data_IF_980884502133
#
_entry.id   IF_980884502133
#
_cell.length_a   1.000
_cell.length_b   1.000
_cell.length_c   1.000
_cell.angle_alpha   90.00
_cell.angle_beta   90.00
_cell.angle_gamma   90.00
#
_symmetry.space_group_name_H-M   'P 1'
#
loop_
_entity.id
_entity.type
_entity.pdbx_description
1 polymer ?
#
# COMPACT_ATOMS: atom_id res chain seq x y z
N UNK A 1 78.15 32.10 36.77
CA UNK A 1 76.81 31.55 37.02
C UNK A 1 75.81 31.68 36.38
N UNK A 2 74.97 30.78 35.56
CA UNK A 2 73.98 30.76 34.83
C UNK A 2 72.80 30.63 35.71
N UNK A 3 71.83 31.51 35.32
CA UNK A 3 70.96 31.30 36.04
C UNK A 3 69.13 31.46 34.44
N UNK A 4 68.72 30.00 34.90
CA UNK A 4 67.17 29.55 34.06
C UNK A 4 66.20 30.79 33.46
N UNK A 5 66.01 31.26 32.59
CA UNK A 5 64.57 31.56 32.26
C UNK A 5 64.04 30.09 30.51
N UNK A 6 63.10 29.90 31.09
CA UNK A 6 62.53 28.90 30.29
C UNK A 6 61.93 29.85 29.17
N UNK A 7 62.29 29.81 28.04
CA UNK A 7 61.56 30.19 26.96
C UNK A 7 60.40 29.12 26.38
N UNK A 8 59.29 29.22 26.14
CA UNK A 8 58.16 28.58 25.54
C UNK A 8 58.69 28.26 23.73
N UNK A 9 58.89 26.81 23.54
CA UNK A 9 58.81 26.74 22.26
C UNK A 9 57.61 26.74 21.72
N UNK A 10 57.34 27.80 20.94
CA UNK A 10 56.03 28.03 19.98
C UNK A 10 56.33 27.24 18.98
N UNK A 11 55.82 25.86 18.50
CA UNK A 11 55.74 24.95 17.32
C UNK A 11 55.47 25.94 16.18
N UNK A 12 55.99 26.60 15.32
CA UNK A 12 55.45 26.80 14.32
C UNK A 12 54.73 25.88 13.41
N UNK A 13 53.35 26.25 12.75
CA UNK A 13 52.46 24.96 11.58
C UNK A 13 53.34 24.45 10.42
N UNK A 14 53.23 23.59 10.48
CA UNK A 14 53.82 22.64 9.23
C UNK A 14 52.81 23.14 8.01
N UNK A 15 54.02 23.89 7.06
CA UNK A 15 53.67 24.62 5.75
C UNK A 15 53.10 23.13 5.33
N UNK A 16 51.90 22.91 4.76
CA UNK A 16 51.58 21.95 3.76
C UNK A 16 51.46 22.22 2.55
N UNK A 17 52.64 21.33 2.12
CA UNK A 17 52.82 21.72 0.46
C UNK A 17 51.61 21.13 -0.30
N UNK A 18 50.35 22.05 -0.72
CA UNK A 18 49.64 21.00 -1.66
C UNK A 18 50.39 20.47 -2.89
N UNK A 19 50.12 19.26 -2.93
CA UNK A 19 50.62 18.17 -4.41
C UNK A 19 49.74 18.40 -4.93
N UNK A 20 49.73 19.10 -6.18
CA UNK A 20 48.73 18.79 -7.42
C UNK A 20 48.68 17.87 -8.29
N UNK A 21 47.79 17.25 -7.74
CA UNK A 21 47.38 16.09 -8.24
C UNK A 21 47.67 16.11 -9.91
N UNK A 22 48.40 15.58 -10.62
CA UNK A 22 48.32 16.06 -12.02
C UNK A 22 47.58 14.29 -12.73
N UNK A 23 46.25 14.21 -12.91
CA UNK A 23 45.15 13.82 -13.55
C UNK A 23 46.38 12.89 -14.80
N UNK A 24 46.61 11.28 -14.26
CA UNK A 24 47.16 10.89 -15.83
C UNK A 24 46.11 11.12 -17.04
N UNK A 25 46.62 11.32 -17.99
CA UNK A 25 46.53 11.80 -18.96
C UNK A 25 46.00 11.02 -20.25
N UNK A 26 45.71 9.66 -19.75
CA UNK A 26 44.92 8.64 -19.98
C UNK A 26 43.39 8.51 -19.76
N UNK A 27 42.72 9.42 -19.86
CA UNK A 27 41.36 9.79 -19.61
C UNK A 27 40.97 10.67 -20.75
N UNK A 28 41.53 10.57 -21.78
CA UNK A 28 40.47 11.36 -23.27
C UNK A 28 39.88 10.73 -23.94
N UNK A 29 39.58 9.71 -23.31
CA UNK A 29 37.90 8.99 -23.87
C UNK A 29 36.94 9.73 -23.29
N UNK A 30 36.11 10.02 -24.51
CA UNK A 30 34.71 10.91 -24.14
C UNK A 30 33.97 8.95 -24.26
N UNK A 31 33.78 8.98 -22.70
CA UNK A 31 32.81 8.24 -22.85
C UNK A 31 31.31 8.36 -23.51
N UNK A 32 31.39 7.82 -24.79
CA UNK A 32 29.85 7.58 -25.26
C UNK A 32 29.32 6.74 -24.55
N UNK A 33 28.86 7.24 -23.57
CA UNK A 33 27.27 6.91 -22.89
C UNK A 33 26.70 6.16 -24.43
N UNK A 34 26.24 5.07 -24.57
CA UNK A 34 25.87 4.60 -25.39
C UNK A 34 24.01 4.83 -24.88
N UNK A 35 23.60 5.71 -25.08
CA UNK A 35 22.07 5.84 -24.94
C UNK A 35 21.18 4.97 -25.59
N UNK A 36 21.00 3.56 -25.64
CA UNK A 36 20.05 3.27 -25.54
C UNK A 36 19.14 3.52 -25.01
N UNK A 37 18.70 3.70 -25.98
CA UNK A 37 16.76 4.49 -25.39
C UNK A 37 16.25 2.77 -26.01
N UNK A 38 15.53 2.24 -24.76
CA UNK A 38 14.75 1.59 -24.92
C UNK A 38 13.21 1.89 -24.98
N UNK A 39 12.50 1.55 -26.32
CA UNK A 39 11.83 1.75 -25.93
C UNK A 39 10.58 1.22 -25.50
N UNK A 40 10.02 1.96 -24.52
CA UNK A 40 9.21 1.25 -23.82
C UNK A 40 7.56 1.19 -24.14
N UNK A 41 7.03 0.14 -24.31
CA UNK A 41 5.42 0.02 -25.12
C UNK A 41 4.45 0.29 -23.91
N UNK A 42 4.08 1.45 -23.95
CA UNK A 42 2.76 2.15 -22.74
C UNK A 42 1.37 1.18 -23.71
N UNK A 43 1.40 0.88 -24.88
CA UNK A 43 0.52 0.30 -24.83
C UNK A 43 0.75 -1.41 -24.92
N UNK A 44 0.02 -1.88 -24.20
CA UNK A 44 -0.25 -3.58 -23.74
C UNK A 44 -1.09 -3.88 -22.89
N UNK A 45 -1.28 -5.13 -22.76
CA UNK A 45 -1.47 -5.72 -21.17
C UNK A 45 -0.45 -5.19 -19.79
N UNK A 46 0.56 -5.16 -19.98
CA UNK A 46 1.74 -4.48 -19.06
C UNK A 46 3.17 -3.70 -20.01
N UNK A 47 3.57 -3.00 -19.00
CA UNK A 47 4.53 -2.24 -19.44
C UNK A 47 5.92 -2.99 -18.56
N UNK A 48 6.30 -4.05 -19.42
CA UNK A 48 7.80 -4.43 -18.83
C UNK A 48 8.97 -3.59 -18.75
N UNK A 49 9.32 -3.90 -17.47
CA UNK A 49 10.78 -3.29 -16.44
C UNK A 49 12.04 -4.42 -17.03
N UNK A 50 12.88 -3.70 -16.07
CA UNK A 50 13.87 -4.86 -15.92
C UNK A 50 13.89 -5.54 -14.69
N UNK A 51 14.57 -6.35 -14.41
CA UNK A 51 14.45 -7.69 -13.44
C UNK A 51 13.22 -8.37 -12.78
N UNK A 52 12.17 -8.07 -13.90
CA UNK A 52 10.72 -8.94 -13.92
C UNK A 52 9.91 -7.89 -13.26
N UNK A 53 10.11 -6.66 -13.06
CA UNK A 53 9.15 -5.74 -12.65
C UNK A 53 8.20 -5.62 -13.89
N UNK A 54 7.44 -5.21 -13.31
CA UNK A 54 5.87 -4.49 -14.27
C UNK A 54 4.93 -3.62 -14.05
N UNK A 55 4.46 -2.79 -14.47
CA UNK A 55 3.28 -1.94 -14.58
C UNK A 55 2.37 -1.99 -15.22
N UNK A 56 1.27 -2.53 -14.98
CA UNK A 56 0.12 -2.77 -15.67
C UNK A 56 -1.28 -2.13 -15.64
N UNK A 57 -1.13 -0.96 -14.35
CA UNK A 57 -1.69 0.29 -14.40
C UNK A 57 -0.93 1.79 -13.93
N UNK A 58 -0.63 2.77 -14.67
CA UNK A 58 -0.83 4.25 -14.02
C UNK A 58 -2.36 4.76 -14.03
N UNK A 59 -2.78 5.21 -12.94
CA UNK A 59 -4.16 5.64 -12.64
C UNK A 59 -4.35 7.00 -12.18
N UNK A 60 -4.95 7.80 -12.44
CA UNK A 60 -5.44 9.56 -11.96
C UNK A 60 -6.60 9.41 -12.01
N UNK A 61 -7.26 9.65 -10.62
CA UNK A 61 -8.69 10.31 -10.17
C UNK A 61 -8.88 11.45 -9.41
N UNK A 62 -10.00 11.74 -9.47
CA UNK A 62 -10.18 12.41 -8.55
C UNK A 62 -11.01 12.12 -7.35
N UNK A 63 -11.16 12.87 -6.08
CA UNK A 63 -11.61 12.07 -4.37
C UNK A 63 -12.92 12.22 -4.61
N UNK A 64 -13.76 12.91 -6.13
CA UNK A 64 -14.54 13.15 -7.16
C UNK A 64 -15.24 12.08 -7.31
N UNK A 65 -14.28 10.49 -7.62
CA UNK A 65 -14.80 10.40 -8.65
C UNK A 65 -14.96 10.66 -10.03
N UNK A 66 -13.83 11.47 -10.45
CA UNK A 66 -13.86 11.86 -11.75
C UNK A 66 -12.17 11.33 -12.37
N UNK A 67 -12.33 9.99 -13.37
CA UNK A 67 -11.45 9.81 -13.74
C UNK A 67 -10.27 10.65 -14.74
N UNK A 68 -9.26 10.82 -14.53
CA UNK A 68 -8.49 11.66 -15.17
C UNK A 68 -7.41 11.62 -16.15
N UNK A 69 -6.78 10.11 -15.82
CA UNK A 69 -5.83 9.58 -16.60
C UNK A 69 -5.97 7.98 -16.50
N UNK A 70 -5.91 7.04 -17.23
CA UNK A 70 -5.81 5.67 -17.39
C UNK A 70 -4.21 5.35 -18.51
N UNK A 71 -3.61 4.89 -18.05
CA UNK A 71 -2.76 4.24 -19.06
C UNK A 71 -2.65 2.86 -19.67
N UNK A 72 -3.91 2.27 -18.93
CA UNK A 72 -4.46 0.72 -19.99
C UNK A 72 -5.92 0.77 -19.61
N UNK A 73 -6.63 0.64 -20.24
CA UNK A 73 -8.27 0.94 -19.76
C UNK A 73 -8.89 -0.57 -19.86
N UNK A 74 -8.56 -1.98 -20.32
CA UNK A 74 -8.05 -2.82 -19.52
C UNK A 74 -8.63 -2.97 -17.88
N UNK A 75 -7.79 -2.10 -17.49
CA UNK A 75 -7.96 -1.68 -16.02
C UNK A 75 -8.38 -0.82 -15.53
N UNK A 76 -9.23 0.08 -16.33
CA UNK A 76 -9.56 1.44 -16.15
C UNK A 76 -10.99 0.73 -14.59
N UNK A 77 -11.21 0.30 -14.60
CA UNK A 77 -12.01 -0.24 -13.18
C UNK A 77 -11.51 -0.14 -12.01
N UNK A 78 -10.17 -0.04 -11.64
CA UNK A 78 -9.07 0.23 -10.44
C UNK A 78 -9.20 1.58 -10.37
N UNK A 79 -9.55 2.56 -11.04
CA UNK A 79 -9.82 4.51 -11.01
C UNK A 79 -11.25 4.24 -10.08
N UNK A 80 -12.20 3.30 -10.22
CA UNK A 80 -13.38 3.13 -9.42
C UNK A 80 -13.33 2.18 -8.29
N UNK A 81 -12.35 1.42 -7.87
CA UNK A 81 -12.42 0.30 -7.42
C UNK A 81 -11.25 1.62 -5.73
N UNK A 82 -10.46 2.55 -6.30
CA UNK A 82 -9.65 3.04 -5.65
C UNK A 82 -10.53 4.25 -5.28
N UNK A 83 -11.52 4.77 -5.81
CA UNK A 83 -12.30 5.61 -4.77
C UNK A 83 -13.42 4.85 -3.73
N UNK A 84 -13.62 3.75 -3.61
CA UNK A 84 -14.43 3.04 -3.17
C UNK A 84 -13.73 2.39 -1.77
N UNK A 85 -12.38 1.94 -2.28
CA UNK A 85 -11.45 1.13 -1.18
C UNK A 85 -10.84 2.32 -0.25
N UNK A 86 -10.71 3.82 -0.83
CA UNK A 86 -10.56 5.10 -0.34
C UNK A 86 -11.12 5.59 0.63
N UNK A 87 -12.63 5.39 0.44
CA UNK A 87 -13.66 6.03 1.07
C UNK A 87 -13.75 4.94 2.06
N UNK A 88 -13.78 3.53 1.96
CA UNK A 88 -14.46 2.39 2.79
C UNK A 88 -12.91 1.85 4.05
N UNK A 89 -11.74 2.17 3.66
CA UNK A 89 -9.98 1.41 3.94
C UNK A 89 -10.08 2.98 4.95
N UNK A 90 -10.32 4.30 4.68
CA UNK A 90 -10.38 5.13 5.34
C UNK A 90 -11.57 5.66 6.56
N UNK A 91 -12.60 5.18 6.41
CA UNK A 91 -13.31 5.67 7.25
C UNK A 91 -13.78 4.18 8.48
N UNK A 92 -12.46 3.14 8.41
CA UNK A 92 -12.34 2.04 9.11
C UNK A 92 -11.07 2.08 9.89
N UNK A 93 -10.37 2.27 9.03
CA UNK A 93 -9.00 2.37 9.46
C UNK A 93 -8.44 3.93 10.18
N UNK A 94 -8.89 4.55 9.44
CA UNK A 94 -8.78 6.00 9.56
C UNK A 94 -7.10 6.32 9.12
N UNK A 95 -6.76 7.44 8.76
CA UNK A 95 -5.48 8.13 7.63
C UNK A 95 -6.10 7.96 6.46
N UNK A 96 -4.71 7.68 5.70
CA UNK A 96 -4.79 7.71 4.22
C UNK A 96 -4.47 6.95 3.11
N UNK A 97 -5.10 5.89 2.44
CA UNK A 97 -4.90 4.83 1.83
C UNK A 97 -3.26 4.65 0.99
N UNK A 98 -2.46 3.94 1.25
CA UNK A 98 -1.06 3.79 0.96
C UNK A 98 -1.07 2.89 0.25
N UNK A 99 -0.90 1.84 0.27
CA UNK A 99 -0.78 0.48 -1.17
C UNK A 99 -2.20 -0.56 -0.12
N UNK A 100 -1.96 -1.57 -1.05
CA UNK A 100 -2.66 -2.73 -1.22
C UNK A 100 -2.09 -3.90 -1.72
N UNK A 101 -2.03 -5.14 -1.41
CA UNK A 101 -1.47 -6.78 -1.79
C UNK A 101 -3.17 -7.19 -2.83
N UNK A 102 -2.30 -7.83 -3.88
CA UNK A 102 -3.54 -8.24 -4.70
C UNK A 102 -3.00 -9.74 -4.84
N UNK A 103 -4.10 -11.02 -4.63
CA UNK A 103 -3.36 -11.93 -5.17
C UNK A 103 -4.27 -12.84 -5.89
N UNK A 104 -3.69 -13.03 -7.03
CA UNK A 104 -4.84 -14.00 -8.18
C UNK A 104 -5.22 -15.33 -7.78
N UNK A 105 -6.65 -14.98 -7.64
CA UNK A 105 -7.12 -16.87 -7.26
C UNK A 105 -6.77 -17.56 -8.31
N UNK A 106 -6.69 -17.33 -9.43
CA UNK A 106 -6.29 -18.56 -10.52
C UNK A 106 -4.92 -18.95 -10.92
N UNK A 107 -4.05 -17.76 -10.53
CA UNK A 107 -2.53 -17.84 -10.71
C UNK A 107 -1.52 -17.65 -9.48
N UNK A 108 -2.09 -17.08 -8.72
CA UNK A 108 -1.35 -17.32 -7.09
C UNK A 108 -0.24 -15.64 -7.22
N UNK A 109 -0.70 -15.30 -8.79
CA UNK A 109 0.03 -14.50 -8.41
C UNK A 109 0.06 -12.97 -7.52
N UNK A 110 1.39 -12.57 -6.94
CA UNK A 110 1.02 -11.20 -5.99
C UNK A 110 1.21 -9.95 -6.85
N UNK A 111 0.41 -9.16 -6.69
CA UNK A 111 0.49 -7.77 -7.43
C UNK A 111 0.91 -6.67 -5.99
N UNK A 112 1.54 -5.58 -6.56
CA UNK A 112 1.19 -4.56 -5.86
C UNK A 112 0.27 -3.46 -6.56
N UNK A 113 -0.84 -3.01 -5.58
CA UNK A 113 -1.43 -1.84 -5.94
C UNK A 113 -1.27 -0.31 -4.59
N UNK A 114 -0.65 0.58 -5.16
CA UNK A 114 -0.18 1.79 -4.12
C UNK A 114 -1.12 2.86 -4.95
N UNK A 115 -1.28 3.74 -3.84
CA UNK A 115 -2.06 4.88 -3.59
C UNK A 115 -1.21 6.41 -3.14
N UNK A 116 -0.99 7.53 -3.79
CA UNK A 116 -0.84 8.64 -3.38
C UNK A 116 -2.48 9.52 -3.45
N UNK A 117 -2.56 10.09 -2.55
CA UNK A 117 -3.37 11.61 -2.65
C UNK A 117 -2.59 13.01 -2.68
N UNK A 118 -3.24 13.55 -3.36
CA UNK A 118 -3.10 15.24 -3.24
C UNK A 118 -3.36 15.97 -3.88
N UNK A 119 -3.72 17.11 -3.05
CA UNK A 119 -5.22 18.17 -3.30
C UNK A 119 -6.18 17.82 -4.07
N UNK A 120 -6.80 16.43 -3.31
CA UNK A 120 -8.02 15.97 -3.86
C UNK A 120 -7.76 15.07 -4.91
N UNK A 121 -6.84 14.38 -5.14
CA UNK A 121 -6.31 13.76 -6.57
C UNK A 121 -5.90 12.56 -6.18
N UNK A 122 -5.94 11.73 -6.50
CA UNK A 122 -5.56 10.18 -6.08
C UNK A 122 -4.94 9.59 -7.14
N UNK A 123 -3.55 9.02 -7.21
CA UNK A 123 -2.62 8.71 -8.06
C UNK A 123 -2.48 6.92 -7.74
N UNK A 124 -3.04 6.33 -8.78
CA UNK A 124 -2.12 5.08 -8.57
C UNK A 124 -1.31 3.92 -9.71
N UNK A 125 -0.62 3.01 -8.82
CA UNK A 125 0.06 2.27 -9.69
C UNK A 125 -0.06 0.73 -9.32
N UNK A 126 -0.59 -0.17 -10.30
CA UNK A 126 -0.76 -1.32 -10.41
C UNK A 126 0.20 -2.27 -10.85
N UNK A 127 0.58 -3.48 -10.38
CA UNK A 127 2.30 -4.44 -11.32
C UNK A 127 2.47 -4.83 -10.35
N UNK A 128 4.42 -5.29 -10.70
CA UNK A 128 5.06 -6.17 -9.67
C UNK A 128 5.77 -5.36 -9.54
N UNK A 129 6.83 -4.21 -8.65
CA UNK A 129 7.12 -3.46 -8.46
C UNK A 129 7.99 -3.51 -6.49
N UNK A 130 8.96 -3.08 -6.24
CA UNK A 130 9.55 -2.62 -5.88
C UNK A 130 8.72 -1.26 -4.69
N UNK A 131 8.80 -1.76 -3.49
CA UNK A 131 7.45 -0.49 -2.52
C UNK A 131 8.33 1.39 -3.08
N UNK A 132 9.61 0.98 -2.98
CA UNK A 132 10.23 2.59 -3.06
C UNK A 132 9.89 3.24 -4.62
N UNK A 133 10.24 2.24 -5.24
CA UNK A 133 10.08 2.30 -7.12
C UNK A 133 8.62 2.93 -7.18
N UNK A 134 7.79 2.30 -6.69
CA UNK A 134 6.48 2.47 -6.75
C UNK A 134 5.91 3.90 -6.35
N UNK A 135 6.01 4.43 -5.18
CA UNK A 135 6.15 5.59 -4.41
C UNK A 135 6.69 6.61 -5.54
N UNK A 136 7.81 6.40 -5.66
CA UNK A 136 9.17 7.11 -6.69
C UNK A 136 7.92 7.93 -8.00
N UNK A 137 7.60 6.52 -8.64
CA UNK A 137 6.15 6.82 -9.77
C UNK A 137 5.29 8.02 -9.80
N UNK A 138 4.46 7.26 -8.59
CA UNK A 138 3.45 8.50 -7.69
C UNK A 138 4.31 9.78 -7.62
N UNK A 139 5.16 9.71 -6.97
CA UNK A 139 5.16 11.33 -6.29
C UNK A 139 6.03 11.84 -7.80
N UNK A 140 6.59 11.34 -8.87
CA UNK A 140 6.66 12.32 -10.08
C UNK A 140 5.59 12.23 -11.09
N UNK A 141 4.59 11.43 -10.76
CA UNK A 141 3.17 11.35 -11.74
C UNK A 141 2.02 12.73 -10.85
N UNK A 142 2.31 12.89 -9.47
CA UNK A 142 1.74 14.10 -8.95
C UNK A 142 2.29 15.37 -9.63
N UNK A 143 3.73 15.49 -9.29
CA UNK A 143 4.65 16.60 -9.66
C UNK A 143 3.93 16.97 -10.50
N UNK A 144 4.32 16.33 -11.82
CA UNK A 144 4.36 16.93 -13.22
C UNK A 144 2.55 16.97 -13.86
N UNK A 145 1.33 16.59 -12.95
CA UNK A 145 0.21 16.29 -13.34
C UNK A 145 -0.56 17.43 -12.48
N UNK A 146 0.43 17.99 -11.36
CA UNK A 146 -0.18 19.47 -10.84
C UNK A 146 0.38 20.37 -11.96
N UNK A 147 1.89 20.59 -11.99
CA UNK A 147 1.88 20.88 -12.87
C UNK A 147 1.21 21.49 -14.70
N UNK A 148 0.64 20.40 -14.77
CA UNK A 148 -0.03 20.59 -15.93
C UNK A 148 -1.61 20.65 -16.22
N UNK A 149 -2.28 20.89 -14.77
CA UNK A 149 -3.51 21.16 -14.33
C UNK A 149 -3.39 22.85 -13.78
N UNK A 150 -2.55 23.34 -13.74
CA UNK A 150 -1.82 24.93 -13.28
C UNK A 150 -3.29 24.92 -12.12
N UNK A 151 -3.40 24.22 -10.92
CA UNK A 151 -4.39 24.46 -10.08
C UNK A 151 -5.90 24.98 -10.41
N UNK A 152 -6.34 24.21 -11.65
CA UNK A 152 -7.59 24.37 -12.52
C UNK A 152 -8.55 23.20 -11.73
N UNK A 153 -9.62 23.26 -11.12
CA UNK A 153 -10.56 22.27 -10.67
C UNK A 153 -11.02 21.36 -11.85
N UNK A 154 -10.28 20.61 -11.59
CA UNK A 154 -9.99 18.84 -12.83
C UNK A 154 -11.27 18.06 -12.83
N UNK A 155 -12.72 18.70 -11.41
CA UNK A 155 -13.85 17.81 -11.95
C UNK A 155 -14.69 18.81 -13.22
N UNK A 156 -14.26 20.50 -12.93
CA UNK A 156 -15.15 21.22 -13.55
C UNK A 156 -14.71 21.35 -15.08
N UNK A 157 -12.98 20.67 -15.74
CA UNK A 157 -12.61 20.65 -16.94
C UNK A 157 -13.77 19.66 -17.97
N UNK A 158 -14.21 20.94 -18.87
CA UNK A 158 -14.41 20.15 -20.46
C UNK A 158 -13.82 19.05 -21.09
N UNK A 159 -14.28 18.57 -22.03
CA UNK A 159 -14.00 17.05 -22.70
C UNK A 159 -12.69 17.26 -23.78
N UNK A 160 -13.02 18.82 -24.16
CA UNK A 160 -11.60 19.06 -24.83
C UNK A 160 -10.15 19.13 -24.19
N UNK A 161 -10.14 19.69 -22.79
CA UNK A 161 -9.50 20.04 -22.07
C UNK A 161 -9.12 18.49 -21.57
N UNK A 162 -9.96 17.63 -20.68
CA UNK A 162 -9.30 16.63 -20.15
C UNK A 162 -8.50 15.98 -21.24
N UNK A 163 -9.24 16.33 -22.36
CA UNK A 163 -8.32 15.12 -23.71
C UNK A 163 -7.28 15.66 -23.93
N UNK A 164 -6.70 17.21 -23.93
CA UNK A 164 -5.61 17.68 -23.81
C UNK A 164 -4.08 17.26 -23.21
N UNK A 165 -5.02 17.85 -22.19
CA UNK A 165 -4.16 17.14 -20.73
C UNK A 165 -4.14 15.63 -20.79
N UNK A 166 -4.87 14.56 -21.33
CA UNK A 166 -4.17 13.43 -21.20
C UNK A 166 -3.42 12.96 -22.17
N UNK A 167 -3.66 13.80 -23.28
CA UNK A 167 -2.19 13.52 -24.64
C UNK A 167 -1.08 13.90 -23.91
N UNK A 168 -1.09 15.24 -22.94
CA UNK A 168 0.05 16.01 -22.82
C UNK A 168 1.03 14.77 -21.80
N UNK A 169 0.11 14.31 -20.81
CA UNK A 169 0.60 13.56 -19.66
C UNK A 169 1.24 11.93 -20.11
N UNK A 170 0.27 11.19 -21.37
CA UNK A 170 0.66 10.41 -22.02
C UNK A 170 2.57 10.45 -22.33
N UNK A 171 2.57 11.53 -22.88
CA UNK A 171 3.96 12.20 -23.28
C UNK A 171 5.19 12.41 -22.01
N UNK A 172 4.52 12.50 -20.93
CA UNK A 172 5.03 12.86 -19.33
C UNK A 172 5.21 11.29 -18.82
N UNK A 173 4.28 10.90 -18.84
CA UNK A 173 4.36 8.90 -18.52
C UNK A 173 5.59 8.24 -18.72
N UNK A 174 5.82 8.83 -20.43
CA UNK A 174 6.78 8.05 -21.19
C UNK A 174 8.58 8.23 -20.49
N UNK A 175 8.27 9.54 -19.79
CA UNK A 175 9.34 9.93 -20.09
C UNK A 175 9.33 9.42 -18.38
N UNK A 176 8.65 9.45 -17.70
CA UNK A 176 8.81 9.41 -16.29
C UNK A 176 9.48 7.75 -15.92
N UNK A 177 8.51 6.92 -17.05
CA UNK A 177 9.18 5.67 -17.09
C UNK A 177 10.27 4.85 -17.69
N UNK A 178 11.08 5.96 -18.77
CA UNK A 178 12.50 5.93 -19.16
C UNK A 178 13.12 6.18 -18.32
N UNK A 179 12.82 6.94 -17.05
CA UNK A 179 13.64 7.81 -16.17
C UNK A 179 13.80 6.37 -15.02
N UNK A 180 12.85 6.09 -14.39
CA UNK A 180 12.87 4.51 -13.97
C UNK A 180 13.52 3.49 -13.89
N UNK A 181 13.52 3.02 -15.47
CA UNK A 181 14.14 1.93 -16.01
C UNK A 181 15.65 2.26 -16.32
N UNK A 182 16.15 3.86 -16.00
CA UNK A 182 17.71 4.17 -15.54
C UNK A 182 18.24 3.70 -14.33
N UNK A 183 16.94 4.76 -13.44
CA UNK A 183 17.64 4.04 -11.68
C UNK A 183 17.21 3.30 -11.41
N UNK A 184 16.89 1.82 -11.95
CA UNK A 184 16.76 0.80 -11.69
C UNK A 184 18.25 0.25 -10.66
N UNK A 185 19.60 0.91 -11.31
CA UNK A 185 20.65 0.58 -10.85
C UNK A 185 21.14 1.18 -9.63
N UNK A 186 20.41 1.86 -9.17
CA UNK A 186 20.33 2.57 -8.26
C UNK A 186 19.59 2.63 -6.81
N UNK A 187 18.48 2.09 -7.05
CA UNK A 187 17.70 1.85 -5.67
C UNK A 187 18.05 0.74 -5.39
N UNK A 188 18.21 0.61 -3.73
CA UNK A 188 18.39 -0.46 -2.90
C UNK A 188 17.23 -1.50 -2.58
N UNK A 189 17.12 -2.16 -3.05
CA UNK A 189 15.94 -2.81 -2.97
C UNK A 189 15.83 -3.78 -0.86
N UNK A 190 16.25 -2.99 -0.37
CA UNK A 190 16.50 -3.75 0.90
C UNK A 190 15.66 -2.37 1.40
N UNK A 191 14.43 -3.87 2.14
CA UNK A 191 13.08 -2.67 2.74
C UNK A 191 13.37 -2.47 4.17
N UNK A 192 12.81 -1.65 4.50
CA UNK A 192 12.97 -0.64 5.74
C UNK A 192 12.33 -1.23 6.47
N UNK A 193 13.14 -1.73 7.67
CA UNK A 193 12.31 -2.72 8.83
C UNK A 193 11.61 -1.85 9.25
N UNK A 194 10.37 -1.89 10.15
CA UNK A 194 9.51 -1.38 10.69
C UNK A 194 10.39 -1.22 12.30
N UNK A 195 9.71 0.32 12.65
CA UNK A 195 10.63 0.41 13.96
C UNK A 195 9.81 -0.30 14.89
N UNK A 196 8.45 -0.62 14.88
CA UNK A 196 7.05 -1.43 15.49
C UNK A 196 7.48 -2.93 15.35
N UNK A 197 8.03 -3.66 16.47
CA UNK A 197 7.74 -5.11 16.26
C UNK A 197 6.88 -5.77 16.66
N UNK A 198 6.03 -4.92 17.04
CA UNK A 198 4.43 -5.87 16.88
C UNK A 198 3.13 -5.89 16.42
N UNK A 199 2.24 -6.63 16.35
CA UNK A 199 1.32 -6.27 15.46
C UNK A 199 -0.25 -6.19 16.50
N UNK A 200 -0.86 -5.18 16.83
CA UNK A 200 -1.96 -5.41 17.57
C UNK A 200 -3.12 -6.00 16.50
N UNK A 201 -4.07 -6.44 17.53
CA UNK A 201 -5.47 -6.83 16.28
C UNK A 201 -6.75 -6.64 17.36
N UNK A 202 -7.36 -5.56 15.96
CA UNK A 202 -8.50 -4.71 16.59
C UNK A 202 -9.73 -5.24 16.65
N UNK A 203 -10.26 -6.56 15.19
CA UNK A 203 -11.11 -6.73 15.09
C UNK A 203 -10.67 -8.54 14.02
N UNK A 204 -11.62 -9.02 14.38
CA UNK A 204 -12.05 -10.61 14.06
C UNK A 204 -12.95 -11.04 13.13
N UNK A 205 -12.93 -10.67 11.66
CA UNK A 205 -14.43 -11.32 11.22
C UNK A 205 -13.62 -12.73 10.33
N UNK A 206 -14.84 -13.58 10.33
CA UNK A 206 -14.92 -14.69 9.68
C UNK A 206 -16.15 -14.75 8.59
N UNK A 207 -16.31 -14.99 7.20
CA UNK A 207 -17.25 -15.02 7.05
C UNK A 207 -17.30 -16.10 5.68
N UNK A 208 -18.29 -16.57 4.81
CA UNK A 208 -17.97 -17.29 3.66
C UNK A 208 -19.39 -16.96 2.85
N UNK A 209 -19.45 -16.70 1.49
CA UNK A 209 -19.83 -16.14 0.25
C UNK A 209 -20.18 -15.23 0.40
N UNK A 210 -20.04 -13.99 1.28
CA UNK A 210 -20.02 -12.75 1.68
C UNK A 210 -21.49 -12.85 2.92
N UNK A 211 -21.22 -13.81 3.61
CA UNK A 211 -21.97 -13.86 4.96
C UNK A 211 -21.04 -13.83 6.18
N UNK A 212 -20.98 -12.79 6.87
CA UNK A 212 -20.19 -13.29 8.37
C UNK A 212 -20.98 -14.27 9.20
N UNK A 213 -20.10 -15.04 9.54
CA UNK A 213 -20.51 -16.03 10.47
C UNK A 213 -19.87 -15.27 11.89
N UNK A 214 -18.72 -14.92 12.49
CA UNK A 214 -18.30 -14.38 13.17
C UNK A 214 -17.52 -12.95 13.17
N UNK A 215 -17.88 -11.96 13.82
CA UNK A 215 -17.68 -10.78 14.14
C UNK A 215 -16.79 -10.26 15.48
N UNK A 216 -15.97 -9.99 15.58
CA UNK A 216 -15.37 -9.92 16.81
C UNK A 216 -14.84 -8.84 16.92
N UNK A 217 -15.22 -7.68 17.64
CA UNK A 217 -14.59 -6.26 17.98
C UNK A 217 -13.64 -6.80 19.03
N UNK A 218 -12.41 -6.36 19.32
CA UNK A 218 -11.54 -6.74 20.50
C UNK A 218 -11.30 -5.36 21.18
N UNK A 219 -11.38 -4.38 20.66
CA UNK A 219 -10.72 -2.98 21.56
C UNK A 219 -11.98 -1.95 21.17
N UNK A 220 -11.50 -0.94 21.25
CA UNK A 220 -12.16 0.82 21.16
C UNK A 220 -11.69 1.29 20.43
N UNK A 221 -10.56 1.00 19.89
CA UNK A 221 -9.17 2.25 19.38
C UNK A 221 -9.87 2.06 17.52
N UNK A 222 -10.94 1.62 17.37
CA UNK A 222 -11.38 2.13 15.75
C UNK A 222 -12.64 2.98 16.07
N UNK A 223 -12.48 3.64 15.15
CA UNK A 223 -13.33 5.45 15.39
C UNK A 223 -14.46 4.80 14.03
N UNK A 224 -15.33 4.17 14.72
CA UNK A 224 -16.59 3.42 13.59
C UNK A 224 -17.71 4.34 14.01
N UNK A 225 -18.22 5.39 13.13
CA UNK A 225 -19.45 5.84 13.29
C UNK A 225 -20.50 4.66 12.60
N UNK A 226 -21.49 4.70 13.91
CA UNK A 226 -22.87 4.37 13.89
C UNK A 226 -24.08 4.87 13.85
N UNK A 227 -24.80 5.07 12.72
CA UNK A 227 -25.96 5.99 12.96
C UNK A 227 -27.14 5.25 13.63
N UNK A 228 -27.45 6.01 14.76
CA UNK A 228 -28.40 5.56 15.81
C UNK A 228 -28.02 6.36 17.13
N UNK A 229 -28.96 6.13 18.35
CA UNK A 229 -28.90 6.46 19.78
C UNK A 229 -28.70 5.30 19.90
N UNK A 230 -28.22 4.53 20.47
CA UNK A 230 -27.94 3.31 21.44
C UNK A 230 -27.96 3.11 23.30
N UNK A 231 -29.02 2.65 23.57
CA UNK A 231 -28.69 3.16 25.23
C UNK A 231 -28.37 1.49 25.67
N UNK A 232 -28.06 1.15 25.16
CA UNK A 232 -27.44 -0.25 25.34
C UNK A 232 -25.37 -0.62 24.73
N UNK A 233 -24.73 -0.81 25.83
CA UNK A 233 -23.03 -0.61 25.05
C UNK A 233 -23.04 -2.14 24.52
N UNK A 234 -23.92 -2.99 24.56
CA UNK A 234 -23.51 -4.68 23.97
C UNK A 234 -24.59 -4.48 22.67
N UNK A 235 -25.57 -3.63 21.90
CA UNK A 235 -26.75 -3.38 21.02
C UNK A 235 -25.50 -2.52 19.86
N UNK A 236 -24.81 -1.26 20.82
CA UNK A 236 -23.86 -0.82 19.66
C UNK A 236 -22.31 -1.58 19.53
N UNK A 237 -21.97 -2.03 20.46
CA UNK A 237 -20.51 -3.22 20.11
C UNK A 237 -21.34 -4.10 18.67
N UNK A 238 -22.48 -4.66 18.54
CA UNK A 238 -23.11 -5.62 17.86
C UNK A 238 -23.27 -4.97 16.36
N UNK A 239 -23.88 -3.60 16.81
CA UNK A 239 -23.76 -2.50 15.23
C UNK A 239 -22.53 -2.44 14.71
N UNK A 240 -21.48 -2.10 15.47
CA UNK A 240 -20.50 -1.70 14.94
C UNK A 240 -19.82 -3.05 14.16
N UNK A 241 -19.99 -4.29 14.84
CA UNK A 241 -19.25 -5.52 14.29
C UNK A 241 -20.30 -5.58 13.27
N UNK A 242 -21.38 -5.59 12.78
CA UNK A 242 -22.34 -5.69 11.65
C UNK A 242 -21.71 -4.87 10.37
N UNK A 243 -21.31 -3.40 10.90
CA UNK A 243 -21.46 -2.52 9.80
C UNK A 243 -19.61 -2.45 8.95
N UNK A 244 -18.75 -3.16 10.27
CA UNK A 244 -17.51 -3.42 9.55
C UNK A 244 -17.36 -4.93 8.77
N UNK A 245 -18.11 -5.96 9.50
CA UNK A 245 -18.31 -7.06 8.40
C UNK A 245 -18.79 -6.20 6.91
N UNK A 246 -19.80 -5.73 7.20
CA UNK A 246 -20.11 -5.35 5.86
C UNK A 246 -19.73 -4.66 4.72
N UNK A 247 -18.37 -3.95 5.20
CA UNK A 247 -17.64 -2.82 4.78
C UNK A 247 -16.33 -3.69 4.33
N UNK A 248 -15.80 -4.34 5.03
CA UNK A 248 -15.10 -5.31 4.91
C UNK A 248 -15.50 -6.55 3.66
N UNK A 249 -16.72 -7.18 3.94
CA UNK A 249 -17.14 -8.26 2.50
C UNK A 249 -17.10 -7.15 1.23
N UNK A 250 -17.94 -6.28 1.80
CA UNK A 250 -17.72 -5.33 0.37
C UNK A 250 -16.35 -4.71 -0.55
N UNK A 251 -15.36 -4.51 0.34
CA UNK A 251 -14.23 -4.31 -0.28
C UNK A 251 -14.29 -5.93 -1.03
N UNK A 252 -13.97 -6.77 -0.14
CA UNK A 252 -13.38 -7.90 -0.56
C UNK A 252 -14.07 -8.57 -1.98
N UNK A 253 -15.73 -7.92 -2.04
CA UNK A 253 -16.32 -8.63 -3.27
C UNK A 253 -16.14 -7.09 -4.44
N UNK A 254 -15.86 -6.12 -4.28
CA UNK A 254 -15.71 -5.20 -5.39
C UNK A 254 -14.38 -5.61 -6.01
N UNK A 255 -13.36 -6.19 -4.79
CA UNK A 255 -12.12 -6.26 -5.91
C UNK A 255 -12.08 -7.77 -6.18
N UNK A 256 -12.58 -8.83 -5.83
CA UNK A 256 -12.60 -9.84 -6.30
C UNK A 256 -13.65 -9.50 -8.07
N UNK A 257 -15.07 -8.98 -7.72
CA UNK A 257 -15.31 -8.88 -8.63
C UNK A 257 -14.98 -8.37 -10.40
N UNK A 258 -14.13 -7.41 -9.72
CA UNK A 258 -13.56 -6.31 -10.50
C UNK A 258 -12.33 -7.01 -11.66
N UNK A 259 -11.24 -7.55 -10.73
CA UNK A 259 -9.69 -7.69 -10.56
C UNK A 259 -9.47 -9.55 -10.67
N UNK A 260 -10.42 -10.30 -10.22
CA UNK A 260 -10.36 -11.59 -10.07
C UNK A 260 -9.26 -12.04 -9.49
N UNK A 261 -8.44 -11.35 -7.83
CA UNK A 261 -8.25 -11.18 -7.25
C UNK A 261 -8.68 -10.86 -5.78
N UNK A 262 -8.08 -11.40 -4.77
CA UNK A 262 -8.42 -10.99 -3.45
C UNK A 262 -7.30 -10.44 -2.47
N UNK A 263 -7.58 -8.84 -1.82
CA UNK A 263 -6.95 -8.59 -1.23
C UNK A 263 -6.42 -9.18 -0.48
N UNK A 264 -4.78 -9.56 -0.32
CA UNK A 264 -3.95 -10.52 0.85
C UNK A 264 -3.99 -9.22 2.13
N UNK A 265 -4.11 -7.67 1.91
CA UNK A 265 -3.95 -6.86 3.02
C UNK A 265 -4.59 -5.87 2.10
N UNK A 266 -4.61 -4.64 2.75
CA UNK A 266 -4.54 -2.75 2.15
C UNK A 266 -4.26 -1.97 4.01
N UNK A 267 -3.38 -1.86 3.18
CA UNK A 267 -2.55 -0.81 4.17
C UNK A 267 -3.32 0.98 4.18
N UNK A 268 -3.46 1.40 5.47
CA UNK A 268 -3.67 2.84 5.93
C UNK A 268 -2.60 3.34 6.70
N UNK A 269 -2.21 4.52 5.70
CA UNK A 269 -1.57 5.65 7.04
C UNK A 269 -1.86 6.51 7.63
N UNK A 270 -1.18 6.41 9.11
CA UNK A 270 -1.50 7.25 10.14
C UNK A 270 -0.60 8.33 9.78
N UNK A 271 0.61 7.79 9.54
CA UNK A 271 1.75 8.86 10.17
C UNK A 271 3.05 8.13 9.80
N UNK A 272 4.37 8.59 9.99
CA UNK A 272 5.62 8.14 9.58
C UNK A 272 5.82 6.79 10.08
N UNK A 273 6.47 5.84 9.60
CA UNK A 273 6.35 4.66 9.28
C UNK A 273 4.79 3.92 10.56
N UNK A 274 3.57 4.46 10.48
CA UNK A 274 2.55 3.91 11.35
C UNK A 274 1.35 3.70 10.57
N UNK A 275 1.41 2.08 10.62
CA UNK A 275 0.41 1.99 9.36
C UNK A 275 -1.12 0.89 10.56
N UNK A 276 -2.32 1.05 9.87
CA UNK A 276 -3.07 -0.30 10.24
C UNK A 276 -3.51 -0.98 9.07
N UNK A 277 -3.88 -2.03 9.20
CA UNK A 277 -4.02 -2.89 7.63
C UNK A 277 -5.30 -3.66 8.18
N UNK A 278 -6.27 -4.12 6.89
CA UNK A 278 -6.75 -4.89 6.74
C UNK A 278 -6.68 -6.39 5.55
N UNK A 279 -6.28 -7.46 6.57
CA UNK A 279 -5.71 -8.24 6.10
C UNK A 279 -6.78 -9.16 5.37
N UNK A 280 -6.89 -10.04 4.65
CA UNK A 280 -7.61 -11.17 4.19
C UNK A 280 -6.91 -12.48 4.12
N UNK A 281 -7.48 -13.45 4.69
CA UNK A 281 -6.88 -14.81 4.36
C UNK A 281 -8.01 -15.65 4.10
N UNK A 282 -7.69 -16.63 2.96
CA UNK A 282 -8.52 -17.25 1.98
C UNK A 282 -8.59 -19.14 2.60
N UNK A 283 -9.92 -19.32 3.12
CA UNK A 283 -9.59 -20.91 3.36
C UNK A 283 -10.62 -21.56 2.30
N UNK A 284 -11.05 -23.00 2.64
CA UNK A 284 -11.42 -23.97 1.68
C UNK A 284 -12.68 -23.75 2.18
N UNK A 285 -13.70 -24.22 0.84
CA UNK A 285 -15.01 -24.17 0.95
C UNK A 285 -15.41 -22.19 1.37
N UNK A 286 -14.64 -21.73 0.81
CA UNK A 286 -14.95 -20.28 0.12
C UNK A 286 -15.52 -19.30 1.84
N UNK A 287 -14.54 -19.71 2.73
CA UNK A 287 -14.22 -19.09 3.76
C UNK A 287 -13.41 -18.14 3.99
N UNK A 288 -13.34 -16.62 4.56
CA UNK A 288 -12.63 -16.33 4.42
C UNK A 288 -12.32 -15.40 5.73
N UNK A 289 -11.10 -15.29 6.57
CA UNK A 289 -10.84 -14.59 7.91
C UNK A 289 -10.57 -12.93 7.36
N UNK A 290 -10.70 -12.25 8.01
CA UNK A 290 -10.17 -11.32 7.77
C UNK A 290 -9.66 -10.51 9.17
N UNK A 291 -8.72 -9.80 9.59
CA UNK A 291 -8.28 -8.60 10.56
C UNK A 291 -8.35 -7.35 10.32
N UNK A 292 -8.91 -6.45 11.23
CA UNK A 292 -7.97 -5.34 11.54
C UNK A 292 -6.87 -4.77 12.34
N UNK A 293 -5.87 -5.05 12.16
CA UNK A 293 -4.47 -4.62 12.88
C UNK A 293 -3.54 -3.30 12.88
N UNK A 294 -3.21 -3.37 13.31
CA UNK A 294 -1.93 -1.70 13.82
C UNK A 294 -0.61 -2.58 14.10
N UNK A 295 0.28 -1.78 13.35
CA UNK A 295 1.85 -2.47 13.43
C UNK A 295 2.51 -2.43 13.01
N UNK A 296 3.00 -4.07 13.22
CA UNK A 296 4.40 -4.83 11.84
C UNK A 296 3.61 -5.88 11.41
N UNK A 297 3.35 -5.74 9.80
CA UNK A 297 2.64 -6.89 9.13
C UNK A 297 3.19 -8.06 9.14
N UNK A 298 4.28 -8.21 9.43
CA UNK A 298 5.58 -9.44 9.33
C UNK A 298 4.92 -10.35 10.35
N UNK A 299 4.57 -9.72 11.26
CA UNK A 299 3.67 -10.56 12.33
C UNK A 299 2.89 -11.69 11.99
N UNK A 300 2.05 -11.10 11.34
CA UNK A 300 0.61 -11.45 10.62
C UNK A 300 0.53 -13.69 10.58
N UNK A 301 1.73 -13.62 10.65
CA UNK A 301 2.14 -14.97 9.72
C UNK A 301 1.90 -16.05 11.53
N UNK A 302 2.55 -14.61 12.58
CA UNK A 302 2.18 -15.58 14.01
C UNK A 302 0.50 -16.08 14.27
N UNK A 303 -0.18 -14.61 14.03
CA UNK A 303 -1.60 -14.66 14.28
C UNK A 303 -2.36 -15.91 13.52
N UNK A 304 -1.61 -16.21 12.03
CA UNK A 304 -2.72 -17.24 11.53
C UNK A 304 -2.30 -18.44 11.61
N UNK A 305 -0.92 -18.83 12.25
CA UNK A 305 -0.41 -20.17 12.35
C UNK A 305 -1.34 -20.48 13.79
N UNK A 306 -1.73 -19.12 14.78
CA UNK A 306 -2.23 -19.43 15.92
C UNK A 306 -3.75 -19.87 15.71
N UNK A 307 -4.19 -19.09 15.05
CA UNK A 307 -5.97 -19.02 14.39
C UNK A 307 -6.52 -20.47 13.95
N UNK A 308 -5.24 -20.31 12.56
CA UNK A 308 -5.68 -21.91 11.49
C UNK A 308 -6.25 -22.68 12.78
N UNK A 309 -5.28 -23.99 12.85
CA UNK A 309 -6.02 -24.63 13.81
C UNK A 309 -7.08 -24.86 14.58
N UNK A 310 -8.19 -23.68 14.39
CA UNK A 310 -9.25 -23.76 15.35
C UNK A 310 -10.52 -23.37 14.24
N UNK A 311 -9.78 -22.15 13.01
CA UNK A 311 -10.85 -22.69 12.12
C UNK A 311 -10.63 -23.20 11.10
N UNK A 312 -9.82 -24.09 10.84
CA UNK A 312 -10.07 -25.24 10.00
C UNK A 312 -10.89 -26.44 10.68
N UNK A 313 -11.38 -26.13 11.96
CA UNK A 313 -12.76 -26.83 12.90
C UNK A 313 -13.91 -26.75 12.28
N UNK A 314 -14.03 -25.47 11.87
CA UNK A 314 -15.57 -25.07 11.67
C UNK A 314 -15.54 -24.73 10.26
N UNK A 315 -14.32 -24.91 9.59
CA UNK A 315 -14.21 -24.53 7.99
C UNK A 315 -14.02 -25.86 6.68
N UNK A 316 -14.35 -27.17 7.62
CA UNK A 316 -14.36 -28.61 6.58
C UNK A 316 -15.55 -28.20 6.11
N UNK A 317 -16.51 -28.06 5.85
CA UNK A 317 -17.67 -28.33 4.99
C UNK A 317 -18.41 -26.30 4.83
N UNK A 318 -18.98 -26.74 3.64
CA UNK A 318 -19.41 -25.50 3.17
C UNK A 318 -21.01 -25.23 4.44
N UNK A 319 -20.35 -23.46 4.19
CA UNK A 319 -21.68 -22.83 4.77
C UNK A 319 -23.09 -23.35 4.63
N UNK A 320 -23.83 -24.11 5.56
CA UNK A 320 -25.48 -24.25 5.30
C UNK A 320 -26.05 -23.80 6.35
N UNK A 321 -25.95 -22.21 6.60
CA UNK A 321 -26.50 -21.50 7.30
C UNK A 321 -26.68 -22.07 9.00
N UNK A 322 -26.12 -22.99 9.18
CA UNK A 322 -25.91 -23.53 10.63
C UNK A 322 -24.60 -22.33 11.38
N UNK A 323 -24.78 -21.94 12.38
CA UNK A 323 -24.14 -21.06 13.27
C UNK A 323 -23.55 -21.90 14.48
N UNK A 324 -24.39 -23.15 14.81
CA UNK A 324 -23.81 -23.93 15.74
C UNK A 324 -22.19 -23.92 16.04
N UNK A 325 -21.52 -23.93 15.05
CA UNK A 325 -20.49 -24.80 15.05
C UNK A 325 -19.67 -23.27 15.53
N UNK A 326 -19.57 -22.29 14.64
CA UNK A 326 -19.06 -20.81 15.17
C UNK A 326 -19.61 -20.04 16.48
N UNK A 327 -20.42 -20.36 16.61
CA UNK A 327 -21.16 -19.95 18.07
C UNK A 327 -19.93 -20.24 19.45
N UNK A 328 -19.96 -21.66 19.25
CA UNK A 328 -18.94 -21.99 20.06
C UNK A 328 -17.89 -22.12 19.94
N UNK A 329 -17.21 -21.38 18.62
CA UNK A 329 -16.00 -20.91 18.77
C UNK A 329 -16.15 -19.39 18.52
N UNK A 330 -16.75 -18.99 18.98
CA UNK A 330 -16.49 -17.38 19.30
C UNK A 330 -15.98 -17.10 20.64
N UNK A 331 -16.61 -17.39 21.55
CA UNK A 331 -15.94 -17.72 22.86
C UNK A 331 -14.34 -17.96 23.35
N UNK A 332 -14.34 -18.93 22.58
CA UNK A 332 -12.69 -19.21 22.48
C UNK A 332 -11.77 -18.50 21.57
N UNK A 333 -12.14 -18.10 20.36
CA UNK A 333 -11.74 -16.88 20.51
C UNK A 333 -11.71 -15.32 20.84
N UNK A 334 -12.74 -15.00 21.78
CA UNK A 334 -12.70 -14.08 22.52
C UNK A 334 -11.40 -13.64 23.44
N UNK A 335 -11.34 -14.89 24.68
CA UNK A 335 -10.21 -15.56 25.59
C UNK A 335 -8.72 -15.65 24.66
N UNK A 336 -8.35 -16.14 23.66
CA UNK A 336 -7.50 -15.40 23.07
C UNK A 336 -6.77 -14.48 23.17
N UNK A 337 -7.99 -13.64 22.28
CA UNK A 337 -7.38 -12.14 22.16
C UNK A 337 -8.02 -10.94 23.76
N UNK A 338 -8.53 -11.42 24.58
CA UNK A 338 -8.65 -10.83 25.81
C UNK A 338 -7.36 -11.06 26.66
N UNK A 339 -6.28 -11.72 26.46
CA UNK A 339 -4.96 -12.50 27.03
C UNK A 339 -3.73 -11.99 25.94
N UNK A 340 -4.01 -11.93 24.84
CA UNK A 340 -3.36 -11.74 23.79
C UNK A 340 -3.86 -11.02 22.87
N UNK A 341 -3.63 -9.77 22.78
CA UNK A 341 -3.80 -8.63 21.69
C UNK A 341 -2.71 -8.44 20.40
N UNK A 342 -1.73 -8.79 21.43
CA UNK A 342 -0.49 -8.24 20.39
C UNK A 342 0.19 -8.83 20.25
N UNK A 343 1.32 -9.36 19.02
CA UNK A 343 1.55 -10.16 18.92
C UNK A 343 3.36 -10.22 18.22
N UNK A 344 4.32 -10.64 18.53
CA UNK A 344 5.56 -10.62 18.44
C UNK A 344 6.42 -11.53 17.54
#
# INVERSE_FOLDING_TARGET
MKLNSNKANISKPKEFKTKKSVLPSKLKGKVKIKNTTHELKIEGDKIELKKGEYVKLLGITSVNRTPLFCSNDNFSYLLELTNNLDFIATSILGGDLDKMLLVSQETNIKENCQFYEKDGIIYLVYGEFPDKKGKWLLEQMAKYYTELIEDRNVDKLDKLEKHEINIKFKRIINFILQEYYKLQDVFSDQEIPYVEDKLRVDYLGLSSKSIGVISLLIGDELTIDVSGQFDDPLELKDMKESLLTAKIEAIAANTLGNTGSVPRWIAVKLGFQNYRFLTFQKYKNDYFISLLCDGNLEKLTVIENKLEPLILKVTVSEFTGDLKRFNKLKPILENIFDKNRYFS
#
